data_IF_666328624756
#
_entry.id   IF_666328624756
#
_cell.length_a   1.000
_cell.length_b   1.000
_cell.length_c   1.000
_cell.angle_alpha   90.00
_cell.angle_beta   90.00
_cell.angle_gamma   90.00
#
_symmetry.space_group_name_H-M   'P 1'
#
loop_
_entity.id
_entity.type
_entity.pdbx_description
1 polymer ?
#
# COMPACT_ATOMS: atom_id res chain seq x y z
N UNK A 1 11.82 -10.39 -3.78
CA UNK A 1 11.66 -11.54 -3.09
C UNK A 1 10.09 -11.25 -2.35
N UNK A 2 9.03 -11.81 -3.62
CA UNK A 2 7.94 -12.17 -3.28
C UNK A 2 7.12 -13.86 -4.00
N UNK A 3 8.14 -14.32 -4.92
CA UNK A 3 7.18 -14.94 -5.99
C UNK A 3 7.03 -16.25 -5.38
N UNK A 4 7.90 -16.68 -4.37
CA UNK A 4 7.51 -17.92 -3.47
C UNK A 4 7.16 -18.37 -2.58
N UNK A 5 6.00 -17.28 -2.05
CA UNK A 5 5.13 -17.53 -0.92
C UNK A 5 3.83 -19.01 -0.65
N UNK A 6 4.29 -20.03 0.13
CA UNK A 6 3.29 -21.02 -0.19
C UNK A 6 1.79 -20.41 0.47
N UNK A 7 1.41 -19.61 1.25
CA UNK A 7 0.48 -18.72 0.74
C UNK A 7 0.01 -17.64 0.06
N UNK A 8 -1.32 -17.60 0.06
CA UNK A 8 -1.80 -16.91 -0.93
C UNK A 8 -1.35 -15.52 -0.71
N UNK A 9 -1.14 -14.55 -1.51
CA UNK A 9 -0.60 -12.86 -1.02
C UNK A 9 -1.86 -12.41 -1.85
N UNK A 10 -2.67 -11.54 -0.95
CA UNK A 10 -3.14 -10.55 -1.44
C UNK A 10 -2.96 -9.01 -1.67
N UNK A 11 -2.45 -8.86 -3.00
CA UNK A 11 -1.76 -7.50 -3.39
C UNK A 11 -2.65 -6.29 -4.56
N UNK A 12 -2.36 -5.70 -4.43
CA UNK A 12 -3.52 -4.49 -5.35
C UNK A 12 -3.37 -2.84 -5.28
N UNK A 13 -3.49 -2.16 -6.14
CA UNK A 13 -3.08 -0.92 -6.30
C UNK A 13 -1.81 -0.03 -5.62
N UNK A 14 -0.65 -0.82 -5.64
CA UNK A 14 0.19 -0.16 -4.76
C UNK A 14 1.27 0.63 -6.57
N UNK A 15 1.96 1.52 -6.06
CA UNK A 15 2.68 2.35 -6.42
C UNK A 15 4.18 2.16 -6.26
N UNK A 16 4.81 1.71 -7.41
CA UNK A 16 6.64 1.47 -7.79
C UNK A 16 7.58 2.29 -8.31
N UNK A 17 8.12 3.14 -7.42
CA UNK A 17 8.93 4.12 -7.93
C UNK A 17 10.45 3.73 -7.98
N UNK A 18 11.34 4.39 -8.09
CA UNK A 18 12.68 4.53 -8.57
C UNK A 18 13.39 3.08 -8.16
N UNK A 19 12.74 2.20 -9.68
CA UNK A 19 13.31 0.88 -9.80
C UNK A 19 12.58 -0.11 -8.79
N UNK A 20 11.57 0.19 -7.77
CA UNK A 20 10.99 -1.01 -7.27
C UNK A 20 10.17 -2.20 -7.83
N UNK A 21 10.10 -2.67 -7.84
CA UNK A 21 9.18 -4.23 -8.29
C UNK A 21 7.87 -4.05 -7.87
N UNK A 22 6.93 -5.06 -8.34
CA UNK A 22 5.58 -5.30 -7.52
C UNK A 22 5.74 -6.52 -7.64
N UNK A 23 5.40 -7.25 -6.73
CA UNK A 23 4.96 -8.39 -6.96
C UNK A 23 4.22 -9.18 -8.33
N UNK A 24 4.84 -10.39 -8.99
CA UNK A 24 4.60 -10.62 -9.86
C UNK A 24 3.06 -11.16 -10.59
N UNK A 25 1.99 -11.43 -9.67
CA UNK A 25 0.81 -11.58 -9.36
C UNK A 25 -0.42 -10.69 -9.12
N UNK A 26 0.39 -9.24 -8.84
CA UNK A 26 -0.30 -8.19 -8.01
C UNK A 26 -1.05 -7.84 -9.07
N UNK A 27 -2.48 -7.01 -8.61
CA UNK A 27 -3.54 -6.64 -9.81
C UNK A 27 -3.54 -5.13 -9.52
N UNK A 28 -3.64 -4.15 -10.80
CA UNK A 28 -3.54 -3.11 -11.17
C UNK A 28 -2.04 -2.18 -10.45
N UNK A 29 -0.32 -2.53 -10.27
CA UNK A 29 0.41 -1.83 -10.12
C UNK A 29 0.46 -0.90 -10.98
N UNK A 30 0.95 0.35 -10.38
CA UNK A 30 1.48 1.71 -11.36
C UNK A 30 2.79 1.26 -11.14
N UNK A 31 4.24 1.40 -12.15
CA UNK A 31 5.28 0.96 -12.09
C UNK A 31 5.68 2.28 -12.85
N UNK A 32 6.65 3.24 -11.73
CA UNK A 32 6.98 4.43 -12.16
C UNK A 32 8.69 4.57 -11.80
N UNK A 33 9.55 3.41 -12.74
CA UNK A 33 10.78 3.02 -12.26
C UNK A 33 11.18 3.81 -12.22
N UNK A 34 11.46 5.14 -13.51
CA UNK A 34 12.42 6.37 -13.75
C UNK A 34 11.94 7.37 -12.74
N UNK A 35 10.94 7.26 -11.86
CA UNK A 35 10.84 8.51 -11.07
C UNK A 35 11.66 8.33 -10.08
N UNK A 36 12.27 9.06 -8.96
CA UNK A 36 12.82 9.10 -8.22
C UNK A 36 12.36 10.68 -7.46
N UNK A 37 11.53 10.09 -6.25
CA UNK A 37 10.71 12.09 -5.67
C UNK A 37 11.72 12.02 -4.52
N UNK A 38 13.22 11.72 -4.54
CA UNK A 38 13.53 12.56 -3.37
C UNK A 38 13.19 12.13 -1.83
N UNK A 39 12.57 11.48 -0.96
CA UNK A 39 12.12 11.30 -0.22
C UNK A 39 13.29 11.40 0.80
N UNK A 40 12.61 12.53 1.85
CA UNK A 40 13.19 12.80 3.19
C UNK A 40 12.48 12.81 4.40
N UNK A 41 13.10 12.71 5.16
CA UNK A 41 12.65 12.72 7.30
C UNK A 41 13.36 14.24 7.32
N UNK A 42 12.74 15.32 7.47
CA UNK A 42 13.53 16.30 7.86
C UNK A 42 13.14 16.95 9.03
N UNK A 43 13.78 17.26 10.43
CA UNK A 43 13.22 17.63 11.80
C UNK A 43 13.61 19.18 11.14
N UNK A 44 12.57 20.02 11.24
CA UNK A 44 12.51 21.79 11.64
C UNK A 44 11.59 22.35 12.38
N UNK A 45 11.85 23.11 13.18
CA UNK A 45 11.22 24.08 14.40
C UNK A 45 10.34 22.56 14.90
N UNK A 46 11.15 21.69 15.96
CA UNK A 46 10.70 20.80 17.07
C UNK A 46 9.45 19.83 16.08
N UNK A 47 9.30 19.91 14.51
CA UNK A 47 8.61 19.18 13.75
C UNK A 47 9.38 18.11 13.10
N UNK A 48 8.94 16.77 12.88
CA UNK A 48 9.50 16.03 11.90
C UNK A 48 8.35 15.99 10.34
N UNK A 49 9.04 16.10 9.46
CA UNK A 49 8.36 16.24 8.13
C UNK A 49 8.92 15.73 6.88
N UNK A 50 7.93 14.66 6.40
CA UNK A 50 8.12 14.02 5.50
C UNK A 50 8.35 14.65 4.30
N UNK A 51 9.16 15.14 3.40
CA UNK A 51 9.81 15.80 2.00
C UNK A 51 10.09 15.00 1.18
N UNK A 52 9.19 15.29 -0.27
CA UNK A 52 9.51 14.57 -1.31
C UNK A 52 9.18 15.76 -2.40
N UNK A 53 9.41 15.60 -3.66
CA UNK A 53 9.09 15.81 -5.17
C UNK A 53 7.41 15.55 -5.39
N UNK A 54 6.66 16.50 -5.80
CA UNK A 54 5.60 16.05 -6.41
C UNK A 54 5.75 15.38 -7.65
N UNK A 55 4.77 14.19 -7.77
CA UNK A 55 4.98 13.56 -9.12
C UNK A 55 3.27 13.20 -9.72
N UNK A 56 3.21 14.22 -10.43
CA UNK A 56 1.63 13.99 -10.94
C UNK A 56 1.09 12.53 -11.44
N UNK A 57 2.08 11.70 -12.01
CA UNK A 57 1.42 10.53 -12.08
C UNK A 57 1.09 9.27 -11.46
N UNK A 58 0.90 10.39 -9.80
CA UNK A 58 0.56 9.45 -8.74
C UNK A 58 -1.20 9.70 -8.93
N UNK A 59 -1.62 10.46 -9.76
CA UNK A 59 -2.97 10.61 -9.92
C UNK A 59 -3.44 9.25 -11.36
N UNK A 60 -3.02 8.52 -11.46
CA UNK A 60 -3.15 7.18 -12.05
C UNK A 60 -3.22 6.37 -11.58
N UNK A 61 -3.34 6.33 -10.19
CA UNK A 61 -3.19 5.10 -9.42
C UNK A 61 -4.42 4.65 -9.06
N UNK A 62 -4.90 3.08 -10.02
CA UNK A 62 -6.24 2.30 -9.32
C UNK A 62 -6.02 2.15 -8.07
N UNK A 63 -6.42 2.56 -6.95
CA UNK A 63 -6.57 2.09 -5.47
C UNK A 63 -7.76 2.06 -4.96
N UNK A 64 -8.40 1.12 -4.21
CA UNK A 64 -9.41 0.57 -3.74
C UNK A 64 -9.48 1.02 -2.16
N UNK A 65 -10.53 1.63 -1.67
CA UNK A 65 -11.21 1.42 -0.84
C UNK A 65 -10.79 0.32 0.19
N UNK A 66 -10.04 0.42 1.36
CA UNK A 66 -9.90 -1.27 2.11
C UNK A 66 -10.91 -0.74 3.23
N UNK A 67 -11.28 -2.53 3.57
CA UNK A 67 -12.32 -2.64 3.81
C UNK A 67 -12.46 -4.39 4.34
N UNK A 68 -13.16 -4.64 5.55
CA UNK A 68 -13.51 -6.34 6.07
C UNK A 68 -13.72 -7.19 4.86
N UNK A 69 -15.01 -6.77 4.04
CA UNK A 69 -15.33 -7.51 3.06
C UNK A 69 -14.25 -7.81 1.71
N UNK A 70 -12.93 -6.51 1.92
CA UNK A 70 -12.11 -6.67 0.79
C UNK A 70 -10.85 -7.40 1.26
N UNK A 71 -10.73 -7.55 2.66
CA UNK A 71 -9.42 -8.06 3.47
C UNK A 71 -10.06 -9.69 3.60
N UNK A 72 -10.97 -10.03 3.80
CA UNK A 72 -11.44 -11.31 3.87
C UNK A 72 -11.03 -11.50 5.53
N UNK A 73 -10.51 -13.16 5.83
CA UNK A 73 -9.90 -13.80 6.71
C UNK A 73 -8.71 -13.71 6.61
N UNK A 74 -8.09 -13.22 8.12
CA UNK A 74 -6.88 -14.33 7.85
C UNK A 74 -6.82 -15.60 8.06
N UNK A 75 -5.67 -15.86 7.79
CA UNK A 75 -5.54 -17.40 7.38
C UNK A 75 -5.33 -19.06 8.94
N UNK A 76 -4.37 -18.22 9.58
CA UNK A 76 -4.62 -18.97 10.54
C UNK A 76 -5.32 -18.73 11.45
N UNK A 77 -5.65 -17.41 12.40
CA UNK A 77 -6.95 -17.14 13.30
C UNK A 77 -8.13 -17.17 12.94
N UNK A 78 -7.92 -17.48 11.28
CA UNK A 78 -9.56 -17.40 11.51
C UNK A 78 -10.55 -16.61 11.74
N UNK A 79 -9.76 -15.11 11.34
CA UNK A 79 -10.45 -14.12 11.70
C UNK A 79 -10.44 -12.96 11.21
N UNK A 80 -11.50 -12.05 10.62
CA UNK A 80 -11.85 -11.16 9.98
C UNK A 80 -11.08 -9.87 10.62
N UNK A 81 -10.91 -8.68 9.71
CA UNK A 81 -10.50 -7.33 9.97
C UNK A 81 -11.31 -6.41 10.30
N UNK A 82 -11.79 -6.54 11.64
CA UNK A 82 -12.73 -5.50 12.25
C UNK A 82 -11.82 -4.08 12.98
N UNK A 83 -13.13 -3.31 13.60
CA UNK A 83 -12.88 -1.98 14.90
C UNK A 83 -12.64 -2.97 16.11
N UNK A 84 -12.58 -2.04 17.11
CA UNK A 84 -11.85 -3.07 18.26
C UNK A 84 -13.64 -3.64 19.19
N UNK A 85 -14.80 -2.64 18.56
CA UNK A 85 -15.90 -2.78 19.27
C UNK A 85 -16.67 -3.80 17.86
N UNK A 86 -15.63 -4.35 16.98
CA UNK A 86 -16.34 -5.69 16.44
C UNK A 86 -16.99 -4.97 15.35
N UNK A 87 -17.15 -4.01 15.02
CA UNK A 87 -17.61 -3.21 13.76
C UNK A 87 -16.85 -3.98 12.44
N UNK A 88 -17.48 -3.41 11.30
CA UNK A 88 -17.02 -3.72 9.68
C UNK A 88 -15.99 -2.45 9.83
N UNK A 89 -14.70 -2.72 9.57
CA UNK A 89 -13.89 -2.00 9.27
C UNK A 89 -13.94 -1.23 7.67
N UNK A 90 -13.75 -0.14 7.47
CA UNK A 90 -13.30 0.59 6.31
C UNK A 90 -12.34 2.04 6.26
N UNK A 91 -10.91 1.63 5.83
CA UNK A 91 -9.70 2.33 5.96
C UNK A 91 -10.29 3.82 4.84
N UNK A 92 -11.30 4.32 5.27
CA UNK A 92 -11.53 5.89 4.73
C UNK A 92 -10.61 6.84 5.29
N UNK A 93 -10.41 7.95 4.51
CA UNK A 93 -9.78 9.05 5.06
C UNK A 93 -10.26 10.14 6.29
#
# INVERSE_FOLDING_TARGET
MYDNKELPLQTGGNVYLNGAKPYAKEASPLVLAGIDPGLKLVEEDGRTVIQFDGFPELDNARTTLVTTALLGWARIPELPFENPDGSALAVAA
#
